data_IF_694480660773
#
_entry.id   IF_694480660773
#
_cell.length_a   1.000
_cell.length_b   1.000
_cell.length_c   1.000
_cell.angle_alpha   90.00
_cell.angle_beta   90.00
_cell.angle_gamma   90.00
#
_symmetry.space_group_name_H-M   'P 1'
#
loop_
_entity.id
_entity.type
_entity.pdbx_description
1 polymer ?
#
# COMPACT_ATOMS: atom_id res chain seq x y z
N UNK A 1 0.56 11.62 10.29
CA UNK A 1 -1.11 10.80 9.01
C UNK A 1 -2.41 11.02 10.08
N UNK A 2 -2.65 11.25 9.75
CA UNK A 2 -4.45 10.68 10.44
C UNK A 2 -4.62 9.70 11.38
N UNK A 3 -4.59 9.82 12.53
CA UNK A 3 -4.70 9.26 13.40
C UNK A 3 -5.92 8.73 14.39
N UNK A 4 -6.84 8.91 13.89
CA UNK A 4 -8.07 8.84 14.45
C UNK A 4 -8.48 7.54 15.92
N UNK A 5 -7.89 6.61 15.87
CA UNK A 5 -7.31 5.62 16.79
C UNK A 5 -6.71 6.17 17.67
N UNK A 6 -5.97 6.63 17.49
CA UNK A 6 -5.16 7.32 18.95
C UNK A 6 -5.26 6.92 20.16
N UNK A 7 -6.52 7.55 20.40
CA UNK A 7 -7.35 7.13 21.86
C UNK A 7 -8.17 6.09 21.87
N UNK A 8 -8.00 5.04 20.93
CA UNK A 8 -9.29 4.18 21.07
C UNK A 8 -10.62 4.24 20.69
N UNK A 9 -11.32 2.84 20.65
CA UNK A 9 -12.96 3.77 20.15
C UNK A 9 -13.80 2.81 20.58
N UNK A 10 -14.77 1.93 20.98
CA UNK A 10 -15.58 1.17 21.22
C UNK A 10 -15.59 -0.34 20.91
N UNK A 11 -14.85 -0.07 19.48
CA UNK A 11 -14.19 -1.29 18.31
C UNK A 11 -13.04 -1.74 18.53
N UNK A 12 -11.93 -0.55 19.14
CA UNK A 12 -10.22 -0.81 18.98
C UNK A 12 -9.82 0.11 20.06
N UNK A 13 -9.24 -0.98 21.04
CA UNK A 13 -8.21 -0.50 22.28
C UNK A 13 -7.28 0.36 21.86
N UNK A 14 -6.53 1.06 22.46
CA UNK A 14 -5.86 1.87 21.89
C UNK A 14 -4.47 1.65 21.90
N UNK A 15 -3.83 0.55 22.83
CA UNK A 15 -2.99 -0.22 22.84
C UNK A 15 -2.32 -1.06 21.51
N UNK A 16 -1.78 -0.83 21.02
CA UNK A 16 -0.69 -1.30 19.99
C UNK A 16 -1.43 -0.83 18.80
N UNK A 17 -2.48 0.47 18.64
CA UNK A 17 -2.72 0.97 17.25
C UNK A 17 -2.25 2.32 17.35
N UNK A 18 -0.78 2.21 17.08
CA UNK A 18 0.26 3.12 16.45
C UNK A 18 1.00 2.74 15.17
N UNK A 19 0.61 3.47 13.78
CA UNK A 19 1.12 2.97 12.94
C UNK A 19 3.10 4.00 13.27
N UNK A 20 4.25 3.32 13.39
CA UNK A 20 5.16 4.20 13.51
C UNK A 20 5.47 4.45 12.07
N UNK A 21 6.44 5.56 12.05
CA UNK A 21 7.05 5.79 10.93
C UNK A 21 7.99 4.55 10.42
N UNK A 22 6.96 3.68 9.07
CA UNK A 22 8.13 2.59 8.90
C UNK A 22 9.14 3.00 7.73
N UNK A 23 10.47 2.56 7.63
CA UNK A 23 11.11 3.47 6.67
C UNK A 23 11.86 2.09 5.90
N UNK A 24 10.77 1.26 5.62
CA UNK A 24 10.78 -0.20 5.19
C UNK A 24 9.50 -1.21 5.36
N UNK A 25 9.07 -0.86 4.33
CA UNK A 25 7.55 -2.12 3.77
C UNK A 25 8.20 -3.52 3.87
N UNK A 26 8.13 -4.46 4.68
CA UNK A 26 8.25 -5.72 4.57
C UNK A 26 7.30 -6.66 3.66
N UNK A 27 7.65 -7.38 3.01
CA UNK A 27 7.41 -8.69 2.73
C UNK A 27 6.38 -9.38 3.44
N UNK A 28 5.61 -10.21 3.51
CA UNK A 28 4.58 -10.57 4.72
C UNK A 28 4.13 -12.02 4.00
N UNK A 29 4.21 -13.20 4.28
CA UNK A 29 3.77 -13.91 4.01
C UNK A 29 2.40 -14.76 4.36
N UNK A 30 1.70 -14.61 3.45
CA UNK A 30 0.12 -14.98 3.26
C UNK A 30 0.08 -16.49 2.32
N UNK A 31 0.02 -17.54 3.18
CA UNK A 31 -0.87 -18.96 2.77
C UNK A 31 0.87 -19.13 2.04
N UNK A 32 1.72 -18.86 2.81
CA UNK A 32 3.60 -19.38 2.32
C UNK A 32 3.63 -18.99 0.87
N UNK A 33 3.02 -17.32 0.43
CA UNK A 33 3.14 -16.66 -0.93
C UNK A 33 3.70 -15.59 -0.21
N UNK A 34 5.03 -15.07 -0.61
CA UNK A 34 5.27 -13.72 -0.44
C UNK A 34 4.86 -12.49 -1.38
N UNK A 35 3.92 -11.97 -0.09
CA UNK A 35 3.16 -10.62 -0.04
C UNK A 35 3.39 -9.69 -0.28
N UNK A 36 3.78 -8.20 -1.28
CA UNK A 36 4.05 -7.11 -0.65
C UNK A 36 2.78 -6.20 -1.32
N UNK A 37 2.82 -5.66 0.02
CA UNK A 37 1.63 -4.31 -0.20
C UNK A 37 2.22 -2.96 -0.42
N UNK A 38 1.46 -1.89 -1.16
CA UNK A 38 1.69 -0.80 -1.84
C UNK A 38 0.24 -0.01 -1.69
N UNK A 39 -0.12 0.95 -1.00
CA UNK A 39 -0.74 1.26 -0.15
C UNK A 39 -1.56 3.14 -0.51
N UNK A 40 -2.24 3.41 -1.48
CA UNK A 40 -2.24 4.54 -2.19
C UNK A 40 -1.57 5.53 -2.29
N UNK A 41 -1.09 6.32 -1.41
CA UNK A 41 -0.01 7.32 -1.32
C UNK A 41 1.36 6.58 -1.75
N UNK A 42 1.42 5.88 -1.33
CA UNK A 42 2.70 5.10 -1.33
C UNK A 42 3.37 4.47 -2.54
N UNK A 43 2.12 4.64 -3.47
CA UNK A 43 1.98 3.90 -4.82
C UNK A 43 2.89 5.08 -5.89
N UNK A 44 3.26 6.40 -5.36
CA UNK A 44 3.04 7.53 -5.63
C UNK A 44 5.15 7.53 -5.41
N UNK A 45 5.36 6.73 -4.55
CA UNK A 45 6.71 7.38 -3.57
C UNK A 45 7.74 6.44 -4.88
N UNK A 46 8.62 6.55 -5.30
CA UNK A 46 9.75 5.41 -6.13
C UNK A 46 10.43 4.99 -5.24
N UNK A 47 10.65 5.28 -3.86
CA UNK A 47 11.70 4.81 -2.66
C UNK A 47 10.81 3.89 -2.41
N UNK A 48 9.49 3.99 -1.72
CA UNK A 48 8.59 2.28 -1.14
C UNK A 48 8.95 1.74 -2.58
N UNK A 49 8.50 2.04 -3.55
CA UNK A 49 9.09 0.62 -4.76
C UNK A 49 10.46 0.12 -4.68
N UNK A 50 11.49 0.99 -4.79
CA UNK A 50 12.55 -0.04 -4.37
C UNK A 50 12.38 -0.83 -3.43
N UNK A 51 12.20 -0.53 -2.34
CA UNK A 51 12.35 -1.73 -1.20
C UNK A 51 10.96 -2.57 -1.78
N UNK A 52 10.20 -2.63 -2.86
CA UNK A 52 9.46 -4.07 -2.97
C UNK A 52 10.50 -4.46 -4.23
N UNK A 53 11.08 -4.00 -4.85
CA UNK A 53 12.01 -4.52 -6.19
C UNK A 53 13.23 -5.45 -5.08
N UNK A 54 14.05 -4.98 -4.38
CA UNK A 54 14.68 -5.59 -3.65
C UNK A 54 14.17 -6.53 -2.59
N UNK A 55 12.85 -6.83 -2.06
CA UNK A 55 12.39 -7.70 -1.67
C UNK A 55 11.85 -9.12 -2.56
N UNK A 56 11.61 -8.29 -4.30
CA UNK A 56 11.46 -9.42 -5.03
C UNK A 56 10.11 -10.32 -4.26
N UNK A 57 9.05 -9.73 -4.53
CA UNK A 57 7.70 -10.59 -3.98
C UNK A 57 7.06 -11.09 -5.18
N UNK A 58 6.24 -12.84 -4.44
CA UNK A 58 6.07 -13.19 -5.54
C UNK A 58 4.27 -13.10 -5.64
N UNK A 59 3.45 -11.50 -5.09
CA UNK A 59 2.49 -11.15 -5.46
C UNK A 59 2.64 -9.40 -4.79
N UNK A 60 1.97 -8.73 -5.18
CA UNK A 60 1.87 -7.55 -4.97
C UNK A 60 0.52 -6.96 -4.76
N UNK A 61 -0.05 -6.27 -3.93
CA UNK A 61 -1.41 -5.80 -3.72
C UNK A 61 -1.37 -4.31 -3.24
N UNK A 62 -2.38 -3.69 -4.31
CA UNK A 62 -2.16 -2.39 -4.44
C UNK A 62 -4.00 -2.98 -3.76
N UNK A 63 -4.17 -1.16 -3.20
CA UNK A 63 -5.18 -1.25 -2.20
C UNK A 63 -5.16 0.57 -2.09
N UNK A 64 -6.19 0.87 -2.39
CA UNK A 64 -6.22 2.49 -2.61
C UNK A 64 -7.70 3.04 -2.41
N UNK A 65 -7.75 3.74 -1.52
CA UNK A 65 -9.17 5.20 -1.51
C UNK A 65 -9.51 5.99 -2.46
N UNK A 66 -9.67 6.21 -3.11
CA UNK A 66 -9.93 7.01 -4.05
C UNK A 66 -11.26 8.43 -4.28
N UNK A 67 -11.67 7.76 -3.48
CA UNK A 67 -12.99 8.75 -3.26
C UNK A 67 -13.09 10.03 -2.93
N UNK A 68 -11.79 10.63 -2.30
CA UNK A 68 -11.72 11.79 -1.77
C UNK A 68 -10.85 12.94 -3.46
N UNK A 69 -10.17 11.83 -3.99
CA UNK A 69 -9.64 12.73 -5.44
C UNK A 69 -10.47 12.33 -6.36
N UNK A 70 -11.60 12.24 -6.08
CA UNK A 70 -12.81 11.99 -7.71
C UNK A 70 -12.92 13.06 -8.65
N UNK A 71 -12.98 12.74 -9.39
CA UNK A 71 -12.96 13.84 -10.61
C UNK A 71 -11.49 14.88 -10.62
N UNK A 72 -10.44 14.42 -10.01
CA UNK A 72 -9.41 14.70 -10.47
C UNK A 72 -8.20 13.49 -11.20
N UNK A 73 -7.47 14.19 -11.79
CA UNK A 73 -6.16 13.39 -12.40
C UNK A 73 -5.39 12.24 -10.97
N UNK A 74 -5.61 12.18 -9.94
CA UNK A 74 -4.62 11.89 -9.43
C UNK A 74 -4.77 9.78 -9.06
N UNK A 75 -6.31 9.59 -8.90
CA UNK A 75 -6.19 8.27 -9.39
C UNK A 75 -5.72 7.60 -10.75
N UNK A 76 -5.65 8.49 -11.35
CA UNK A 76 -5.30 7.52 -12.87
C UNK A 76 -3.68 8.02 -12.90
N UNK A 77 -2.93 8.63 -12.54
CA UNK A 77 -1.73 8.89 -12.27
C UNK A 77 -1.01 7.67 -11.26
N UNK A 78 -1.86 7.69 -9.88
CA UNK A 78 -1.58 6.67 -8.89
C UNK A 78 -1.45 5.09 -8.94
N UNK A 79 -2.33 4.96 -9.91
CA UNK A 79 -2.87 3.86 -10.84
C UNK A 79 -1.59 3.27 -11.61
N UNK A 80 -1.35 4.44 -12.97
CA UNK A 80 -0.35 4.49 -13.92
C UNK A 80 1.14 3.77 -12.84
N UNK A 81 1.34 4.90 -12.40
CA UNK A 81 2.32 4.58 -11.37
C UNK A 81 2.97 3.32 -10.95
N UNK A 82 1.83 2.71 -10.11
CA UNK A 82 2.13 1.58 -9.59
C UNK A 82 2.30 -0.18 -10.37
N UNK A 83 1.47 0.31 -11.84
CA UNK A 83 1.75 -0.69 -13.11
C UNK A 83 2.23 -0.45 -13.44
N UNK A 84 3.33 0.74 -13.44
CA UNK A 84 4.73 0.68 -14.19
C UNK A 84 5.75 -0.12 -13.58
N UNK A 85 5.61 0.43 -11.87
CA UNK A 85 6.23 -0.68 -11.05
C UNK A 85 5.81 -1.99 -10.46
N UNK A 86 5.17 -2.28 -10.97
CA UNK A 86 4.47 -3.80 -10.95
C UNK A 86 5.00 -4.86 -12.16
N UNK A 87 5.20 -4.11 -13.41
CA UNK A 87 6.00 -4.74 -14.22
C UNK A 87 7.22 -4.89 -14.09
N UNK A 88 7.65 -3.71 -13.65
CA UNK A 88 9.57 -3.92 -13.74
C UNK A 88 9.66 -4.82 -12.78
N UNK A 89 8.67 -5.04 -11.59
CA UNK A 89 9.19 -6.28 -10.59
C UNK A 89 9.03 -7.50 -10.58
N UNK A 90 7.67 -7.86 -12.45
CA UNK A 90 7.64 -9.39 -12.88
C UNK A 90 6.82 -9.81 -11.75
N UNK A 91 5.70 -9.09 -10.86
CA UNK A 91 5.11 -9.80 -10.03
C UNK A 91 3.75 -9.73 -10.39
N UNK A 92 2.68 -11.09 -10.25
CA UNK A 92 1.48 -10.45 -10.47
C UNK A 92 0.78 -9.88 -9.19
N UNK A 93 -0.65 -8.86 -9.81
CA UNK A 93 -0.93 -7.86 -9.15
C UNK A 93 -2.42 -8.48 -8.74
N UNK A 94 -2.59 -8.02 -7.18
CA UNK A 94 -4.06 -8.00 -7.06
C UNK A 94 -4.50 -6.74 -6.12
N UNK A 95 -5.34 -5.95 -7.07
CA UNK A 95 -5.69 -4.65 -6.91
C UNK A 95 -7.26 -4.55 -5.97
N UNK A 96 -6.87 -3.88 -5.23
CA UNK A 96 -8.50 -3.32 -4.56
C UNK A 96 -8.62 -1.79 -4.45
N UNK A 97 -9.68 -1.46 -4.72
CA UNK A 97 -9.83 0.29 -4.63
C UNK A 97 -11.35 0.26 -4.16
N UNK A 98 -11.60 1.40 -3.02
CA UNK A 98 -13.05 2.35 -2.90
C UNK A 98 -12.95 3.59 -3.83
N UNK A 99 -13.78 3.63 -4.87
CA UNK A 99 -13.77 4.88 -6.09
C UNK A 99 -14.91 5.64 -5.25
#
# INVERSE_FOLDING_TARGET
MWHPWYRGHGYVRADGVGYEAGWWEPVRQVDGIRTWASICYDQLLPWVWLEGVIQAPQVVLLTNNEWWAKGTGIPEIQRATAWAWTRLIGAPVVEAENA
#
